data_IF_676364565566
#
_entry.id   IF_676364565566
#
_cell.length_a   1.000
_cell.length_b   1.000
_cell.length_c   1.000
_cell.angle_alpha   90.00
_cell.angle_beta   90.00
_cell.angle_gamma   90.00
#
_symmetry.space_group_name_H-M   'P 1'
#
loop_
_entity.id
_entity.type
_entity.pdbx_description
1 polymer ?
#
# COMPACT_ATOMS: atom_id res chain seq x y z
N UNK A 1 -62.23 -66.56 -36.04
CA UNK A 1 -61.89 -64.94 -36.24
C UNK A 1 -62.41 -63.98 -35.22
N UNK A 2 -62.14 -63.56 -34.33
CA UNK A 2 -60.50 -63.26 -34.21
C UNK A 2 -60.46 -62.50 -32.97
N UNK A 3 -59.44 -62.93 -32.05
CA UNK A 3 -59.08 -62.88 -30.62
C UNK A 3 -58.41 -61.32 -30.78
N UNK A 4 -58.84 -60.28 -30.14
CA UNK A 4 -58.04 -58.93 -30.00
C UNK A 4 -57.05 -58.95 -28.55
N UNK A 5 -55.66 -59.24 -29.04
CA UNK A 5 -54.60 -58.58 -28.39
C UNK A 5 -54.57 -57.60 -27.92
N UNK A 6 -54.83 -57.40 -26.76
CA UNK A 6 -54.28 -55.82 -26.46
C UNK A 6 -52.71 -56.10 -25.93
N UNK A 7 -52.41 -55.41 -26.51
CA UNK A 7 -50.72 -54.66 -26.47
C UNK A 7 -50.61 -53.89 -25.30
N UNK A 8 -50.13 -53.96 -24.06
CA UNK A 8 -49.84 -52.91 -23.01
C UNK A 8 -48.72 -52.30 -23.17
N UNK A 9 -48.42 -51.15 -23.82
CA UNK A 9 -47.28 -50.49 -23.54
C UNK A 9 -46.99 -50.21 -22.33
N UNK A 10 -45.66 -50.78 -22.10
CA UNK A 10 -45.39 -50.09 -20.66
C UNK A 10 -44.19 -48.86 -20.98
N UNK A 11 -44.22 -47.68 -20.74
CA UNK A 11 -43.43 -46.39 -20.70
C UNK A 11 -42.55 -46.12 -19.75
N UNK A 12 -41.07 -46.91 -19.92
CA UNK A 12 -40.15 -46.18 -19.18
C UNK A 12 -39.82 -45.44 -19.10
N UNK A 13 -40.26 -44.45 -17.40
CA UNK A 13 -39.81 -43.20 -17.35
C UNK A 13 -38.26 -43.49 -16.72
N UNK A 14 -37.27 -43.36 -17.88
CA UNK A 14 -35.99 -42.93 -17.59
C UNK A 14 -36.02 -41.77 -16.35
N UNK A 15 -36.07 -42.08 -14.93
CA UNK A 15 -35.58 -40.87 -14.39
C UNK A 15 -34.24 -40.02 -14.18
N UNK A 16 -34.18 -39.59 -15.31
CA UNK A 16 -32.96 -38.83 -15.73
C UNK A 16 -32.28 -38.07 -14.62
N UNK A 17 -31.66 -38.47 -13.30
CA UNK A 17 -30.75 -37.91 -12.15
C UNK A 17 -29.52 -36.95 -12.92
N UNK A 18 -29.58 -36.02 -13.09
CA UNK A 18 -28.53 -34.99 -14.18
C UNK A 18 -27.62 -35.14 -12.22
N UNK A 19 -26.80 -35.82 -12.33
CA UNK A 19 -25.55 -35.87 -11.47
C UNK A 19 -24.78 -35.26 -11.94
N UNK A 20 -24.49 -33.85 -10.61
CA UNK A 20 -23.77 -32.70 -10.98
C UNK A 20 -22.25 -32.99 -10.03
N UNK A 21 -21.30 -32.93 -10.99
CA UNK A 21 -20.30 -33.27 -10.46
C UNK A 21 -19.87 -32.54 -9.87
N UNK A 22 -19.25 -32.80 -8.56
CA UNK A 22 -18.76 -31.74 -7.19
C UNK A 22 -17.53 -30.75 -8.05
N UNK A 23 -17.73 -29.32 -7.79
CA UNK A 23 -17.19 -28.35 -9.05
C UNK A 23 -15.70 -28.21 -7.76
N UNK A 24 -15.52 -28.83 -6.92
CA UNK A 24 -14.36 -28.60 -6.19
C UNK A 24 -13.86 -29.30 -4.76
N UNK A 25 -13.37 -29.37 -4.20
CA UNK A 25 -12.80 -29.55 -2.73
C UNK A 25 -13.63 -29.14 -1.45
N UNK A 26 -14.21 -30.03 -1.09
CA UNK A 26 -14.71 -29.39 0.22
C UNK A 26 -14.57 -29.99 1.43
N UNK A 27 -14.24 -29.39 2.60
CA UNK A 27 -14.27 -29.60 3.94
C UNK A 27 -15.46 -29.80 4.62
N UNK A 28 -16.17 -30.76 5.19
CA UNK A 28 -17.10 -31.06 6.28
C UNK A 28 -16.67 -31.29 7.61
N UNK A 29 -14.94 -31.88 7.41
CA UNK A 29 -14.60 -32.34 8.61
C UNK A 29 -13.82 -31.45 9.93
N UNK A 30 -12.44 -32.68 9.67
CA UNK A 30 -11.89 -32.14 10.39
C UNK A 30 -10.80 -32.30 9.59
N UNK A 31 -9.16 -31.87 8.41
CA UNK A 31 -8.39 -31.39 7.95
C UNK A 31 -7.29 -30.72 8.70
N UNK A 32 -6.53 -31.12 8.34
CA UNK A 32 -4.99 -31.42 9.04
C UNK A 32 -3.65 -31.71 8.31
N UNK A 33 -2.53 -31.21 8.01
CA UNK A 33 -1.25 -31.36 7.85
C UNK A 33 -0.83 -31.58 8.97
N UNK A 34 -0.04 -32.85 9.04
CA UNK A 34 1.68 -33.36 9.88
C UNK A 34 2.69 -33.12 9.37
N UNK A 35 3.73 -32.75 10.17
CA UNK A 35 5.06 -32.30 9.92
C UNK A 35 5.25 -31.59 8.50
N UNK A 36 6.01 -31.53 7.81
CA UNK A 36 6.39 -30.95 6.28
C UNK A 36 5.13 -31.63 4.84
N UNK A 37 4.39 -31.66 5.50
CA UNK A 37 3.45 -32.20 4.65
C UNK A 37 3.00 -30.96 3.57
N UNK A 38 2.90 -30.97 2.28
CA UNK A 38 2.23 -30.27 1.38
C UNK A 38 0.67 -30.60 0.19
N UNK A 39 0.04 -29.89 0.47
CA UNK A 39 -1.29 -29.98 -0.35
C UNK A 39 -1.34 -29.38 -1.57
N UNK A 40 -1.62 -29.32 -3.00
CA UNK A 40 -1.72 -28.86 -3.88
C UNK A 40 -3.19 -28.71 -4.01
N UNK A 41 -4.32 -27.44 -4.16
CA UNK A 41 -5.35 -27.22 -4.79
C UNK A 41 -5.23 -27.39 -5.84
N UNK A 42 -6.23 -27.44 -7.19
CA UNK A 42 -6.32 -26.94 -7.93
C UNK A 42 -7.60 -27.38 -8.51
N UNK A 43 -8.10 -26.86 -7.54
CA UNK A 43 -10.11 -26.48 -7.95
C UNK A 43 -10.44 -25.46 -6.48
N UNK A 44 -11.75 -25.18 -6.65
CA UNK A 44 -12.29 -24.32 -5.78
C UNK A 44 -12.34 -24.95 -4.34
N UNK A 45 -12.22 -24.20 -3.42
CA UNK A 45 -11.83 -25.01 -2.21
C UNK A 45 -13.23 -24.33 -0.98
N UNK A 46 -14.00 -25.46 -0.66
CA UNK A 46 -15.23 -24.82 0.31
C UNK A 46 -15.37 -25.21 1.78
N UNK A 47 -14.93 -24.48 2.42
CA UNK A 47 -14.52 -25.33 3.90
C UNK A 47 -15.52 -24.40 5.05
N UNK A 48 -16.18 -25.98 5.38
CA UNK A 48 -17.61 -25.91 5.91
C UNK A 48 -16.76 -26.75 7.32
N UNK A 49 -15.48 -27.32 7.80
CA UNK A 49 -15.46 -27.64 9.02
C UNK A 49 -13.57 -26.91 9.37
N UNK A 50 -12.74 -27.91 10.22
CA UNK A 50 -11.99 -27.05 11.00
C UNK A 50 -10.99 -27.29 9.74
N UNK A 51 -10.09 -26.42 9.78
CA UNK A 51 -8.85 -26.51 8.81
C UNK A 51 -7.90 -25.71 9.60
N UNK A 52 -6.57 -26.17 10.58
CA UNK A 52 -5.71 -25.44 11.49
C UNK A 52 -4.78 -26.35 11.31
N UNK A 53 -3.75 -25.52 10.00
CA UNK A 53 -2.39 -25.98 10.20
C UNK A 53 -1.43 -25.10 11.03
N UNK A 54 -0.61 -25.56 11.78
CA UNK A 54 0.72 -25.19 12.19
C UNK A 54 1.90 -25.30 11.40
N UNK A 55 1.92 -26.19 10.46
CA UNK A 55 3.15 -26.55 9.97
C UNK A 55 2.79 -26.87 8.51
N UNK A 56 3.61 -27.09 7.25
CA UNK A 56 3.02 -27.66 5.99
C UNK A 56 2.78 -26.24 5.42
N UNK A 57 2.47 -26.73 4.07
CA UNK A 57 2.48 -26.04 2.59
C UNK A 57 0.70 -26.26 2.33
N UNK A 58 0.40 -25.47 2.07
CA UNK A 58 -1.28 -25.17 1.13
C UNK A 58 -0.98 -24.48 0.09
N UNK A 59 -1.17 -24.66 -1.17
CA UNK A 59 -1.16 -24.20 -2.62
C UNK A 59 -1.76 -24.34 -3.32
N UNK A 60 -2.51 -23.37 -3.74
CA UNK A 60 -3.83 -22.83 -4.75
C UNK A 60 -3.19 -22.79 -6.28
N UNK A 61 -3.47 -23.61 -6.96
CA UNK A 61 -2.78 -23.64 -8.61
C UNK A 61 -3.71 -23.95 -9.89
N UNK A 62 -4.04 -22.56 -10.19
CA UNK A 62 -4.71 -22.99 -11.67
C UNK A 62 -3.63 -22.04 -12.73
N UNK A 63 -3.11 -22.33 -13.68
CA UNK A 63 -2.24 -22.06 -15.00
C UNK A 63 -3.50 -21.43 -15.72
N UNK A 64 -4.73 -21.51 -16.52
CA UNK A 64 -5.27 -21.05 -17.30
C UNK A 64 -6.44 -20.34 -16.11
N UNK A 65 -6.97 -20.69 -15.12
CA UNK A 65 -8.56 -19.51 -15.00
C UNK A 65 -8.06 -19.08 -13.05
N UNK A 66 -8.94 -19.29 -12.80
CA UNK A 66 -9.62 -18.76 -11.39
C UNK A 66 -9.96 -19.78 -10.18
N UNK A 67 -9.71 -19.35 -9.30
CA UNK A 67 -9.91 -20.27 -8.34
C UNK A 67 -11.10 -19.49 -6.61
N UNK A 68 -11.85 -20.15 -6.11
CA UNK A 68 -12.77 -19.50 -5.46
C UNK A 68 -12.64 -20.25 -4.29
N UNK A 69 -12.00 -19.59 -2.94
CA UNK A 69 -12.11 -20.40 -1.59
C UNK A 69 -13.18 -19.34 -0.63
N UNK A 70 -14.36 -20.44 -0.70
CA UNK A 70 -15.24 -19.94 0.48
C UNK A 70 -15.34 -20.97 1.24
N UNK A 71 -16.62 -20.86 2.08
CA UNK A 71 -17.26 -21.80 3.27
C UNK A 71 -17.75 -21.07 4.62
N UNK A 72 -18.38 -21.15 5.26
CA UNK A 72 -18.38 -20.42 6.54
C UNK A 72 -17.51 -21.16 7.54
N UNK A 73 -16.24 -21.52 7.54
CA UNK A 73 -15.39 -21.42 8.50
C UNK A 73 -14.08 -20.52 8.23
N UNK A 74 -13.55 -19.97 9.12
CA UNK A 74 -11.99 -19.67 8.00
C UNK A 74 -11.25 -20.51 8.21
N UNK A 75 -9.98 -21.04 7.30
CA UNK A 75 -9.45 -22.05 7.31
C UNK A 75 -7.96 -21.23 7.31
N UNK A 76 -6.93 -21.93 8.71
CA UNK A 76 -5.67 -21.30 8.79
C UNK A 76 -4.66 -22.16 8.27
N UNK A 77 -4.10 -21.17 7.47
CA UNK A 77 -2.43 -21.86 6.71
C UNK A 77 -1.29 -21.97 7.40
N UNK A 78 -0.32 -22.33 7.62
CA UNK A 78 0.88 -22.20 8.05
C UNK A 78 1.64 -21.26 6.61
N UNK A 79 2.41 -21.92 6.00
CA UNK A 79 2.75 -21.73 4.69
C UNK A 79 1.51 -22.09 3.87
N UNK A 80 1.39 -20.70 2.59
CA UNK A 80 0.48 -20.65 1.60
C UNK A 80 0.87 -20.50 -0.10
N UNK A 81 0.53 -21.09 -0.49
CA UNK A 81 1.05 -20.50 -2.10
C UNK A 81 -0.46 -20.10 -3.02
N UNK A 82 0.17 -18.95 -3.41
CA UNK A 82 -1.31 -18.53 -4.44
C UNK A 82 -0.84 -17.97 -5.95
N UNK A 83 -0.84 -19.08 -6.85
CA UNK A 83 -0.78 -19.44 -8.31
C UNK A 83 -2.24 -19.43 -8.89
N UNK A 84 -2.82 -18.53 -9.51
CA UNK A 84 -4.10 -18.23 -10.24
C UNK A 84 -3.62 -17.33 -11.55
N UNK A 85 -3.39 -18.12 -12.97
CA UNK A 85 -3.56 -17.11 -13.65
C UNK A 85 -4.71 -15.42 -13.93
N UNK A 86 -5.94 -15.91 -13.30
CA UNK A 86 -6.97 -15.07 -13.79
C UNK A 86 -7.78 -14.85 -11.78
N UNK A 87 -6.50 -15.41 -11.03
CA UNK A 87 -7.13 -14.05 -9.82
C UNK A 87 -7.63 -15.78 -8.80
N UNK A 88 -7.57 -15.39 -7.19
CA UNK A 88 -8.11 -15.88 -6.45
C UNK A 88 -9.15 -15.29 -5.53
N UNK A 89 -10.36 -15.67 -5.71
CA UNK A 89 -11.27 -15.19 -5.23
C UNK A 89 -11.14 -15.17 -3.64
N UNK A 90 -11.64 -14.90 -2.60
CA UNK A 90 -11.78 -15.03 -1.02
C UNK A 90 -13.16 -14.76 -0.95
N UNK A 91 -14.00 -15.68 -0.63
CA UNK A 91 -15.37 -15.10 -0.41
C UNK A 91 -15.83 -15.76 1.40
N UNK A 92 -14.63 -16.19 1.58
CA UNK A 92 -14.27 -16.36 3.69
C UNK A 92 -12.88 -15.97 3.61
N UNK A 93 -13.25 -15.37 5.21
CA UNK A 93 -11.47 -14.88 5.14
C UNK A 93 -10.64 -16.02 5.48
N UNK A 94 -9.53 -16.26 5.48
CA UNK A 94 -7.98 -17.40 5.63
C UNK A 94 -7.05 -16.47 6.68
N UNK A 95 -6.46 -17.27 7.50
CA UNK A 95 -5.66 -17.03 8.04
C UNK A 95 -3.94 -17.63 8.14
N UNK A 96 -3.29 -16.76 7.59
CA UNK A 96 -1.37 -16.68 7.58
C UNK A 96 -0.45 -17.29 8.53
N UNK A 97 -0.70 -17.92 9.07
CA UNK A 97 0.82 -18.04 10.30
C UNK A 97 2.15 -17.66 9.91
N UNK A 98 2.85 -17.92 8.65
CA UNK A 98 4.35 -17.92 8.51
C UNK A 98 4.41 -17.33 7.02
N UNK A 99 4.39 -17.84 5.86
CA UNK A 99 4.66 -17.45 4.70
C UNK A 99 2.80 -17.53 4.01
N UNK A 100 3.19 -16.72 3.37
CA UNK A 100 1.80 -16.34 1.99
C UNK A 100 3.12 -16.03 0.24
N UNK A 101 3.29 -16.99 -0.63
CA UNK A 101 4.03 -16.65 -1.24
C UNK A 101 2.73 -16.36 -2.40
N UNK A 102 3.10 -15.18 -3.10
CA UNK A 102 2.43 -14.40 -4.42
C UNK A 102 2.99 -14.92 -5.32
N UNK A 103 2.49 -15.64 -5.94
CA UNK A 103 3.26 -16.58 -7.45
C UNK A 103 2.72 -16.10 -8.73
N UNK A 104 1.70 -15.76 -9.11
CA UNK A 104 0.54 -15.17 -10.05
C UNK A 104 -0.52 -14.96 -9.68
N UNK A 105 -1.26 -14.10 -10.77
CA UNK A 105 -2.36 -13.40 -10.16
C UNK A 105 -3.10 -13.31 -8.87
N UNK A 106 -3.88 -12.36 -8.68
CA UNK A 106 -4.62 -11.14 -7.65
C UNK A 106 -5.05 -12.01 -7.24
N UNK A 107 -4.95 -12.08 -5.42
CA UNK A 107 -5.84 -12.56 -4.55
C UNK A 107 -7.27 -11.53 -4.18
N UNK A 108 -8.33 -11.58 -4.87
CA UNK A 108 -9.08 -10.59 -5.04
C UNK A 108 -10.63 -11.07 -3.74
N UNK A 109 -11.15 -9.60 -3.09
CA UNK A 109 -11.46 -9.54 -2.49
C UNK A 109 -12.46 -8.38 -2.27
N UNK A 110 -13.34 -8.45 -1.49
CA UNK A 110 -14.48 -7.06 -1.23
C UNK A 110 -13.42 -6.15 -0.80
N UNK A 111 -13.44 -4.97 -1.13
CA UNK A 111 -12.44 -3.75 -0.46
C UNK A 111 -13.17 -3.44 1.04
N UNK A 112 -14.42 -3.38 1.11
CA UNK A 112 -14.84 -3.53 2.55
C UNK A 112 -14.54 -4.23 3.87
N UNK A 113 -13.96 -5.29 3.33
CA UNK A 113 -13.57 -6.21 4.92
C UNK A 113 -14.73 -6.81 5.20
N UNK A 114 -15.74 -7.02 4.60
CA UNK A 114 -16.94 -8.05 5.49
C UNK A 114 -17.17 -9.09 4.94
N UNK A 115 -16.42 -9.78 3.79
CA UNK A 115 -16.49 -10.99 3.19
C UNK A 115 -14.92 -11.43 3.63
N UNK A 116 -14.66 -11.77 2.30
CA UNK A 116 -12.98 -13.12 2.35
C UNK A 116 -11.96 -11.80 2.30
N UNK A 117 -10.59 -11.93 3.16
CA UNK A 117 -9.74 -11.52 2.95
C UNK A 117 -8.46 -12.62 3.75
N UNK A 118 -7.12 -12.12 3.24
CA UNK A 118 -6.03 -12.49 3.58
C UNK A 118 -6.18 -11.94 5.11
N UNK A 119 -5.79 -12.97 6.16
CA UNK A 119 -5.15 -11.99 7.07
C UNK A 119 -4.10 -12.78 8.16
N UNK A 120 -2.98 -11.68 7.81
CA UNK A 120 -1.78 -12.16 8.52
C UNK A 120 -1.19 -12.36 10.11
N UNK A 121 -1.00 -13.08 10.69
CA UNK A 121 -0.87 -13.18 11.63
C UNK A 121 0.69 -12.53 12.46
N UNK A 122 0.68 -12.59 13.80
CA UNK A 122 1.98 -12.25 14.78
C UNK A 122 3.10 -12.65 13.51
N UNK A 123 3.95 -13.78 13.24
CA UNK A 123 4.98 -13.81 12.61
C UNK A 123 4.74 -13.82 11.55
N UNK A 124 3.50 -13.66 10.65
CA UNK A 124 3.60 -14.13 9.31
C UNK A 124 3.99 -12.78 8.39
N UNK A 125 4.37 -13.45 6.77
CA UNK A 125 5.28 -12.38 6.16
C UNK A 125 4.56 -12.77 4.60
N UNK A 126 4.78 -12.30 3.84
CA UNK A 126 4.61 -12.24 2.35
C UNK A 126 5.86 -12.30 1.35
N UNK A 127 5.56 -12.75 0.47
CA UNK A 127 6.55 -12.63 -0.74
C UNK A 127 6.09 -12.78 -2.00
N UNK A 128 6.49 -11.89 -2.99
CA UNK A 128 6.39 -12.22 -4.24
C UNK A 128 5.27 -11.21 -4.93
N UNK A 129 4.72 -9.91 -4.55
CA UNK A 129 4.08 -8.88 -4.05
C UNK A 129 4.92 -7.94 -5.86
N UNK A 130 3.87 -8.01 -6.78
CA UNK A 130 4.06 -6.94 -8.15
C UNK A 130 2.54 -6.80 -8.43
N UNK A 131 3.13 -6.20 -9.47
CA UNK A 131 1.60 -5.30 -10.39
C UNK A 131 0.72 -6.94 -10.31
N UNK A 132 0.50 -7.76 -10.71
CA UNK A 132 -0.15 -8.80 -11.45
C UNK A 132 0.08 -9.90 -10.61
N UNK A 133 0.38 -10.07 -8.61
CA UNK A 133 0.18 -11.02 -8.07
C UNK A 133 0.38 -9.68 -6.85
N UNK A 134 -1.08 -9.65 -6.06
CA UNK A 134 -0.99 -9.09 -4.85
C UNK A 134 -2.78 -9.61 -4.53
N UNK A 135 -3.26 -8.60 -3.49
CA UNK A 135 -4.33 -7.96 -2.95
C UNK A 135 -4.74 -7.10 -3.94
N UNK A 136 -6.17 -7.32 -4.39
CA UNK A 136 -7.01 -6.52 -5.02
C UNK A 136 -8.00 -6.74 -4.89
N UNK A 137 -8.01 -5.80 -3.45
CA UNK A 137 -9.23 -5.68 -2.25
C UNK A 137 -8.45 -5.32 -0.88
N UNK A 138 -9.69 -5.92 -0.13
CA UNK A 138 -8.89 -5.36 1.19
C UNK A 138 -7.43 -6.83 1.85
N UNK A 139 -7.04 -6.48 2.79
CA UNK A 139 -6.14 -7.59 3.56
C UNK A 139 -5.61 -6.61 5.21
N UNK A 140 -5.67 -7.43 5.96
CA UNK A 140 -5.75 -7.49 7.59
C UNK A 140 -4.65 -8.22 7.90
N UNK A 141 -4.42 -7.84 9.13
CA UNK A 141 -3.09 -8.37 10.00
C UNK A 141 -3.88 -8.16 11.42
N UNK A 142 -3.23 -9.19 12.00
CA UNK A 142 -3.32 -9.71 13.50
C UNK A 142 -1.96 -9.74 14.80
N UNK A 143 -2.57 -9.09 15.65
CA UNK A 143 -1.26 -8.64 16.51
C UNK A 143 -0.19 -7.90 16.33
N UNK A 144 -0.25 -7.64 15.20
CA UNK A 144 0.97 -6.72 14.71
C UNK A 144 1.55 -5.09 14.63
N UNK A 145 2.20 -5.02 15.01
CA UNK A 145 2.81 -3.58 15.27
C UNK A 145 2.97 -2.57 13.96
N UNK A 146 3.44 -3.51 12.58
CA UNK A 146 4.78 -2.94 11.71
C UNK A 146 3.80 -3.55 10.65
N UNK A 147 3.37 -3.21 9.12
CA UNK A 147 2.97 -4.32 8.16
C UNK A 147 2.75 -3.16 7.09
N UNK A 148 3.60 -4.04 6.33
CA UNK A 148 2.88 -3.25 4.80
C UNK A 148 2.03 -4.19 4.00
N UNK A 149 0.41 -3.60 3.54
CA UNK A 149 -0.12 -4.33 2.86
C UNK A 149 -0.17 -4.53 1.56
N UNK A 150 -0.15 -5.93 1.17
CA UNK A 150 0.31 -5.81 -0.36
C UNK A 150 -0.77 -5.43 -1.30
N UNK A 151 -1.55 -4.66 -1.45
CA UNK A 151 -2.49 -4.25 -1.68
C UNK A 151 -2.00 -3.50 -2.91
N UNK A 152 -3.22 -3.63 -4.22
CA UNK A 152 -3.81 -2.62 -5.43
C UNK A 152 -4.95 -2.63 -6.06
N UNK A 153 -4.81 -2.66 -7.29
CA UNK A 153 -5.97 -2.38 -8.48
C UNK A 153 -5.50 -3.92 -9.58
N UNK A 154 -5.71 -3.87 -10.37
CA UNK A 154 -5.36 -5.15 -11.32
C UNK A 154 -4.12 -4.67 -12.03
N UNK A 155 -3.44 -3.40 -12.11
CA UNK A 155 -2.32 -2.73 -12.92
C UNK A 155 -1.55 -2.78 -12.41
N UNK A 156 -1.78 -2.10 -11.27
CA UNK A 156 -0.81 -1.04 -10.27
C UNK A 156 -0.91 -1.92 -8.58
N UNK A 157 0.55 -1.75 -8.21
CA UNK A 157 0.80 -2.26 -6.37
C UNK A 157 0.76 -1.22 -6.26
N UNK A 158 0.18 -0.87 -4.74
CA UNK A 158 -0.53 0.67 -4.38
C UNK A 158 0.11 0.06 -2.70
N UNK A 159 0.73 -0.34 -2.27
CA UNK A 159 1.16 -0.94 -0.90
C UNK A 159 0.93 0.46 0.26
N UNK A 160 0.83 0.12 1.50
CA UNK A 160 0.46 1.07 2.79
C UNK A 160 0.91 0.12 3.39
N UNK A 161 2.08 0.99 3.93
CA UNK A 161 2.95 0.53 5.56
C UNK A 161 2.00 1.48 6.68
N UNK A 162 1.92 0.46 7.63
CA UNK A 162 1.30 1.02 8.98
C UNK A 162 2.23 0.40 9.97
N UNK A 163 2.78 1.55 10.78
CA UNK A 163 3.51 1.92 11.86
C UNK A 163 2.86 2.38 13.08
N UNK A 164 2.43 1.46 13.85
CA UNK A 164 1.60 1.89 15.12
C UNK A 164 2.51 2.39 16.46
N UNK A 165 2.00 2.59 17.15
CA UNK A 165 2.97 2.96 18.72
C UNK A 165 2.50 1.44 19.86
N UNK A 166 1.77 0.71 19.42
CA UNK A 166 1.69 -0.33 20.01
C UNK A 166 1.00 -1.81 19.11
N UNK A 167 0.98 -2.64 19.80
CA UNK A 167 0.24 -4.20 18.45
C UNK A 167 -0.82 -3.76 18.37
N UNK A 168 -1.29 -3.56 17.07
CA UNK A 168 -3.13 -3.85 16.76
C UNK A 168 -3.17 -5.11 16.85
N UNK A 169 -4.31 -5.17 17.80
CA UNK A 169 -5.07 -6.30 18.07
C UNK A 169 -5.75 -6.60 16.37
N UNK A 170 -6.44 -5.95 15.92
CA UNK A 170 -6.05 -6.15 14.37
C UNK A 170 -5.87 -4.85 13.45
N UNK A 171 -5.92 -4.68 12.35
CA UNK A 171 -5.56 -3.56 11.75
C UNK A 171 -5.93 -4.20 10.05
N UNK A 172 -6.10 -3.25 9.12
CA UNK A 172 -6.43 -3.43 7.94
C UNK A 172 -6.50 -2.52 6.79
N UNK A 173 -6.38 -2.94 6.08
CA UNK A 173 -6.43 -2.23 4.86
C UNK A 173 -6.96 -2.03 3.23
N UNK A 174 -7.53 -1.48 2.27
CA UNK A 174 -7.86 -1.88 0.99
C UNK A 174 -7.58 0.08 0.25
N UNK A 175 -6.93 -0.28 -0.84
CA UNK A 175 -7.05 0.51 -2.09
C UNK A 175 -7.93 0.84 -2.95
N UNK A 176 -7.93 2.19 -3.32
CA UNK A 176 -9.29 2.56 -4.20
C UNK A 176 -8.79 3.38 -5.65
N UNK A 177 -8.81 3.18 -6.77
CA UNK A 177 -8.09 4.02 -7.87
C UNK A 177 -9.65 4.59 -7.88
N UNK A 178 -10.05 5.63 -7.20
CA UNK A 178 -11.40 6.02 -7.69
C UNK A 178 -11.07 7.43 -6.89
N UNK A 179 -12.33 8.39 -7.51
CA UNK A 179 -12.05 9.61 -7.20
C UNK A 179 -12.63 9.72 -5.62
N UNK A 180 -12.44 9.80 -4.55
CA UNK A 180 -12.67 9.98 -2.91
C UNK A 180 -14.17 10.55 -2.99
N UNK A 181 -14.47 11.60 -3.56
CA UNK A 181 -15.57 12.83 -3.70
C UNK A 181 -16.78 11.69 -4.23
N UNK A 182 -16.47 11.11 -5.49
CA UNK A 182 -17.05 10.36 -6.26
C UNK A 182 -16.98 8.75 -6.33
N UNK A 183 -16.77 8.15 -4.98
CA UNK A 183 -16.22 6.35 -5.11
C UNK A 183 -17.80 5.54 -5.81
N UNK A 184 -17.29 4.53 -6.31
CA UNK A 184 -17.90 3.68 -6.97
C UNK A 184 -17.97 2.26 -6.69
N UNK A 185 -16.89 1.83 -5.50
CA UNK A 185 -16.70 0.97 -4.52
C UNK A 185 -16.88 0.64 -3.71
N UNK A 186 -17.92 2.13 -2.49
CA UNK A 186 -18.22 2.51 -1.67
C UNK A 186 -20.17 3.48 -1.97
N UNK A 187 -20.61 3.21 -1.07
CA UNK A 187 -21.87 4.19 -0.54
C UNK A 187 -21.14 5.57 0.15
N UNK A 188 -19.62 5.49 0.92
CA UNK A 188 -19.75 6.95 1.34
C UNK A 188 -19.10 7.68 0.36
N UNK A 189 -19.28 8.85 0.81
CA UNK A 189 -19.04 10.05 -0.01
C UNK A 189 -17.90 10.83 0.36
N UNK A 190 -16.67 11.43 0.09
CA UNK A 190 -15.70 12.35 0.94
C UNK A 190 -14.82 13.49 0.12
N UNK A 191 -15.91 14.28 0.32
CA UNK A 191 -15.89 15.70 -0.49
C UNK A 191 -14.90 16.45 -0.28
N UNK A 192 -13.99 16.54 -1.78
CA UNK A 192 -12.41 16.92 -1.54
C UNK A 192 -12.78 18.39 -0.98
N UNK A 193 -13.30 18.80 -1.01
CA UNK A 193 -13.79 20.44 -1.18
C UNK A 193 -13.67 20.73 0.57
N UNK A 194 -14.35 19.69 1.35
CA UNK A 194 -14.58 20.00 2.56
C UNK A 194 -13.37 19.76 3.20
N UNK A 195 -12.49 20.79 3.80
CA UNK A 195 -11.11 20.71 4.34
C UNK A 195 -11.15 21.69 5.64
N UNK A 196 -10.46 21.15 7.12
CA UNK A 196 -10.22 21.42 8.12
C UNK A 196 -9.88 22.72 7.97
N UNK A 197 -8.53 22.85 6.91
CA UNK A 197 -7.80 24.14 6.73
C UNK A 197 -7.70 24.12 5.24
N UNK A 198 -8.26 25.61 5.05
CA UNK A 198 -8.15 26.08 3.59
C UNK A 198 -6.89 26.03 2.71
N UNK A 199 -5.67 25.83 3.06
CA UNK A 199 -4.58 25.76 2.62
C UNK A 199 -4.85 24.23 1.99
N UNK A 200 -5.87 23.17 2.39
CA UNK A 200 -5.45 21.32 2.00
C UNK A 200 -5.83 21.44 0.71
N UNK A 201 -5.22 21.05 -0.45
CA UNK A 201 -5.62 20.51 -1.29
C UNK A 201 -5.81 18.62 -1.13
N UNK A 202 -7.19 18.05 -1.71
CA UNK A 202 -6.81 16.50 -1.68
C UNK A 202 -7.06 16.20 -3.11
N UNK A 203 -6.30 14.90 -3.21
CA UNK A 203 -6.33 13.91 -4.62
C UNK A 203 -7.19 13.60 -5.09
N UNK A 204 -8.13 13.79 -6.01
CA UNK A 204 -9.04 12.88 -6.67
C UNK A 204 -8.67 11.89 -7.76
N UNK A 205 -7.76 11.48 -7.59
CA UNK A 205 -7.05 10.07 -8.40
C UNK A 205 -7.05 9.06 -7.64
N UNK A 206 -7.09 8.68 -6.56
CA UNK A 206 -7.31 7.60 -5.23
C UNK A 206 -7.39 8.06 -4.31
N UNK A 207 -7.74 6.10 -3.44
CA UNK A 207 -7.52 6.76 -1.48
C UNK A 207 -7.21 5.47 -1.72
N UNK A 208 -7.12 5.25 0.07
CA UNK A 208 -6.59 3.99 0.83
C UNK A 208 -7.92 4.42 1.90
N UNK A 209 -8.20 3.00 2.42
CA UNK A 209 -9.24 2.89 3.80
C UNK A 209 -8.22 2.71 4.61
N UNK A 210 -7.78 2.39 5.87
CA UNK A 210 -6.77 1.84 6.91
C UNK A 210 -8.04 2.05 8.04
N UNK A 211 -8.18 0.60 8.91
CA UNK A 211 -8.92 0.26 9.91
C UNK A 211 -7.60 -0.16 10.93
N UNK A 212 -8.36 0.35 12.39
CA UNK A 212 -6.92 0.44 13.18
C UNK A 212 -6.91 1.16 14.69
N UNK A 213 -7.32 0.86 15.77
CA UNK A 213 -7.59 1.83 16.69
C UNK A 213 -6.33 1.96 17.48
N UNK A 214 -4.95 1.73 17.11
CA UNK A 214 -4.22 2.07 18.00
C UNK A 214 -3.29 3.33 16.93
N UNK A 215 -2.84 4.41 17.30
CA UNK A 215 -2.33 5.74 16.79
C UNK A 215 -0.93 5.09 15.90
N UNK A 216 -1.42 5.22 14.36
CA UNK A 216 -0.03 4.92 13.34
C UNK A 216 0.14 5.66 13.06
N UNK A 217 0.89 5.38 12.18
CA UNK A 217 1.81 6.68 11.17
C UNK A 217 1.30 5.42 9.95
N UNK A 218 0.89 5.92 8.85
CA UNK A 218 0.75 5.11 7.77
C UNK A 218 1.80 5.81 6.59
N UNK A 219 2.49 5.24 5.60
CA UNK A 219 3.20 5.84 4.10
C UNK A 219 2.25 5.02 3.15
N UNK A 220 1.99 6.03 2.64
CA UNK A 220 1.57 5.60 1.43
C UNK A 220 2.48 5.43 0.07
N UNK A 221 2.48 5.31 -1.33
CA UNK A 221 3.24 5.26 -2.54
C UNK A 221 2.53 5.75 -3.73
N UNK A 222 3.35 6.61 -4.16
CA UNK A 222 2.78 6.97 -5.67
C UNK A 222 3.97 6.83 -7.12
N UNK A 223 2.65 6.96 -7.79
CA UNK A 223 3.76 6.57 -9.40
C UNK A 223 3.11 7.96 -9.83
N UNK A 224 3.11 8.02 -11.59
CA UNK A 224 2.70 8.81 -12.77
C UNK A 224 1.43 9.31 -12.30
N UNK A 225 0.66 7.68 -12.20
CA UNK A 225 -1.02 8.29 -11.95
C UNK A 225 -1.65 8.91 -10.76
N UNK A 226 -0.94 8.99 -9.86
CA UNK A 226 -1.43 9.37 -8.53
C UNK A 226 -1.31 10.97 -8.91
N UNK A 227 -0.81 11.54 -9.80
CA UNK A 227 -0.71 13.21 -10.17
C UNK A 227 -0.18 14.21 -8.85
N UNK A 228 0.57 13.31 -8.38
CA UNK A 228 0.74 14.20 -6.95
C UNK A 228 1.87 15.69 -6.91
N UNK A 229 2.61 16.11 -9.02
CA UNK A 229 2.82 16.98 -8.84
C UNK A 229 1.73 18.41 -9.62
N UNK A 230 0.12 17.82 -9.62
CA UNK A 230 -0.81 18.80 -9.77
C UNK A 230 -1.12 18.77 -8.14
N UNK A 231 -0.67 18.81 -6.83
CA UNK A 231 -1.11 18.56 -5.55
C UNK A 231 -0.01 19.71 -4.72
N UNK A 232 1.34 19.36 -5.29
CA UNK A 232 2.51 20.27 -4.75
C UNK A 232 3.29 21.01 -5.49
N UNK A 233 3.39 22.01 -5.49
CA UNK A 233 5.22 22.35 -6.48
C UNK A 233 6.64 21.68 -5.84
N UNK A 234 6.15 21.36 -4.35
CA UNK A 234 7.88 20.73 -3.68
C UNK A 234 7.21 19.83 -2.91
N UNK A 235 8.11 18.71 -2.75
CA UNK A 235 7.35 17.39 -2.08
C UNK A 235 7.37 17.66 -0.73
N UNK A 236 7.89 19.08 0.32
CA UNK A 236 7.73 19.31 1.45
C UNK A 236 6.46 19.87 1.69
N UNK A 237 5.89 20.09 0.45
CA UNK A 237 4.17 20.74 0.59
C UNK A 237 3.05 19.87 0.31
N UNK A 238 3.87 18.32 -0.17
CA UNK A 238 3.00 17.04 -0.30
C UNK A 238 2.25 16.69 1.67
N UNK A 239 0.98 15.94 1.57
CA UNK A 239 0.37 15.96 3.16
C UNK A 239 -0.34 14.55 2.62
N UNK A 240 -0.28 13.83 3.83
CA UNK A 240 -1.06 13.09 3.76
C UNK A 240 -2.13 13.22 4.40
N UNK A 241 -3.59 13.67 3.84
CA UNK A 241 -5.07 14.27 3.89
C UNK A 241 -5.84 12.84 4.36
N UNK A 242 -6.51 13.10 5.82
CA UNK A 242 -7.58 11.61 6.13
C UNK A 242 -8.76 12.60 6.04
N UNK A 243 -9.95 11.48 5.40
CA UNK A 243 -11.63 12.15 5.76
C UNK A 243 -11.84 12.01 7.16
N UNK A 244 -11.75 12.96 7.99
CA UNK A 244 -12.53 12.70 9.24
C UNK A 244 -14.04 12.08 9.46
N UNK A 245 -14.11 11.24 10.13
CA UNK A 245 -15.47 10.81 10.25
C UNK A 245 -16.51 11.21 11.00
N UNK A 246 -15.81 12.31 12.12
CA UNK A 246 -16.96 13.22 13.16
C UNK A 246 -16.51 14.92 12.56
N UNK A 247 -16.19 15.22 12.02
CA UNK A 247 -15.21 16.45 11.54
C UNK A 247 -16.15 16.80 9.53
N UNK A 248 -16.51 15.77 9.23
CA UNK A 248 -17.35 15.51 7.77
C UNK A 248 -16.39 16.38 7.08
N UNK A 249 -14.97 16.21 7.26
CA UNK A 249 -14.05 17.11 6.70
C UNK A 249 -12.37 16.26 6.89
N UNK A 250 -11.01 16.65 5.42
CA UNK A 250 -10.49 16.45 5.30
C UNK A 250 -9.30 17.19 6.25
N UNK A 251 -8.42 16.41 7.01
CA UNK A 251 -7.47 16.85 7.98
C UNK A 251 -5.90 16.88 7.29
N UNK A 252 -5.39 17.52 7.73
CA UNK A 252 -4.15 17.27 6.86
C UNK A 252 -3.33 16.21 8.28
N UNK A 253 -2.88 15.44 7.77
CA UNK A 253 -2.48 13.96 8.36
C UNK A 253 -0.74 13.92 8.50
N UNK A 254 -0.20 15.39 8.38
CA UNK A 254 1.18 15.20 8.22
C UNK A 254 2.22 14.84 6.76
N UNK A 255 3.61 15.16 7.24
CA UNK A 255 4.79 14.29 6.09
C UNK A 255 5.60 14.40 6.76
N UNK A 256 6.42 13.47 7.67
CA UNK A 256 6.67 13.05 8.32
C UNK A 256 8.02 13.04 8.04
N UNK A 257 7.94 12.05 6.38
CA UNK A 257 9.12 11.77 5.71
C UNK A 257 8.18 11.64 4.01
N UNK A 258 9.14 12.47 3.24
CA UNK A 258 8.82 12.17 1.70
C UNK A 258 10.09 11.67 1.15
N UNK A 259 9.82 10.80 -0.05
CA UNK A 259 11.10 10.59 -0.35
C UNK A 259 10.58 10.49 -2.39
N UNK A 260 11.66 10.10 -3.00
CA UNK A 260 11.20 9.82 -4.48
C UNK A 260 11.42 10.86 -5.45
N UNK A 261 10.74 10.91 -6.53
CA UNK A 261 10.69 11.89 -7.62
C UNK A 261 9.30 12.06 -8.35
N UNK A 262 8.86 12.31 -9.03
CA UNK A 262 8.12 13.20 -9.95
C UNK A 262 6.89 11.96 -9.96
N UNK A 263 7.93 10.75 -10.79
CA UNK A 263 7.00 9.58 -11.27
C UNK A 263 6.28 8.56 -10.42
N UNK A 264 7.48 8.25 -8.89
CA UNK A 264 7.23 7.47 -8.09
C UNK A 264 8.02 8.01 -6.89
N UNK A 265 7.38 7.40 -5.87
CA UNK A 265 8.38 8.01 -4.41
C UNK A 265 7.08 7.24 -2.96
N UNK A 266 7.13 7.80 -1.72
CA UNK A 266 6.82 7.30 -0.92
C UNK A 266 6.53 8.31 0.50
N UNK A 267 5.29 8.95 1.12
CA UNK A 267 5.06 10.15 1.49
C UNK A 267 4.19 8.96 3.28
N UNK A 268 4.54 9.71 4.34
CA UNK A 268 4.44 8.87 5.56
C UNK A 268 3.75 10.17 6.48
N UNK A 269 2.49 9.65 6.97
CA UNK A 269 1.95 10.55 7.99
C UNK A 269 2.75 11.01 9.50
N UNK A 270 2.06 12.10 10.45
CA UNK A 270 2.10 11.83 11.80
C UNK A 270 1.48 10.59 11.80
N UNK A 271 1.55 10.48 13.12
CA UNK A 271 0.29 9.67 13.93
C UNK A 271 -0.70 10.08 14.13
N UNK A 272 -1.63 9.26 13.90
CA UNK A 272 -3.44 9.43 14.12
C UNK A 272 -3.85 8.08 14.56
N UNK A 273 -5.10 7.99 14.62
CA UNK A 273 -6.26 7.04 14.93
C UNK A 273 -6.82 6.17 13.23
N UNK A 274 -6.49 5.79 12.72
CA UNK A 274 -6.97 5.16 11.41
C UNK A 274 -8.21 4.78 11.80
N UNK A 275 -8.75 4.51 12.38
CA UNK A 275 -10.23 4.22 12.56
C UNK A 275 -11.82 5.54 12.75
N UNK A 276 -10.70 6.59 12.99
CA UNK A 276 -11.50 7.81 13.12
C UNK A 276 -11.44 8.24 11.75
N UNK A 277 -10.72 7.68 10.55
CA UNK A 277 -10.84 8.39 9.53
C UNK A 277 -11.55 7.55 8.31
N UNK A 278 -12.50 7.91 7.50
CA UNK A 278 -12.92 7.52 6.00
C UNK A 278 -12.48 6.54 5.55
N UNK A 279 -11.46 7.44 4.89
CA UNK A 279 -10.10 7.65 3.76
C UNK A 279 -9.08 8.37 4.16
N UNK A 280 -8.05 7.70 3.84
CA UNK A 280 -6.82 8.92 3.24
C UNK A 280 -6.29 8.60 2.09
N UNK A 281 -5.44 10.14 1.27
CA UNK A 281 -5.02 9.98 0.02
C UNK A 281 -3.76 11.26 0.11
N UNK A 282 -3.31 11.33 -1.03
CA UNK A 282 -2.70 12.39 -0.76
C UNK A 282 -3.22 13.85 -0.68
N UNK A 283 -2.58 14.73 -0.33
CA UNK A 283 -2.84 16.37 -0.86
C UNK A 283 -1.52 16.97 -0.43
N UNK A 284 -2.14 18.09 -0.72
CA UNK A 284 -0.93 19.28 -0.58
C UNK A 284 -1.57 20.59 0.27
N UNK A 285 -0.54 21.36 0.41
CA UNK A 285 -1.04 22.72 1.13
C UNK A 285 -0.56 24.08 0.03
N UNK A 286 -1.35 24.36 -1.19
CA UNK A 286 -1.13 25.58 -1.54
C UNK A 286 -0.72 26.39 -0.30
N UNK A 287 0.51 27.42 -0.58
CA UNK A 287 1.15 28.58 -0.05
C UNK A 287 0.27 29.61 0.70
N UNK A 288 -0.16 28.99 1.84
CA UNK A 288 -0.34 30.27 2.70
C UNK A 288 0.25 31.42 3.24
N UNK A 289 1.50 31.33 2.79
CA UNK A 289 2.74 32.33 2.38
C UNK A 289 3.58 32.58 1.28
N UNK A 290 3.08 33.31 0.21
CA UNK A 290 3.92 33.52 -0.77
C UNK A 290 5.53 33.65 -0.23
N UNK A 291 6.46 32.58 -0.14
CA UNK A 291 7.64 33.09 0.30
C UNK A 291 8.39 33.44 -0.66
N UNK A 292 9.07 34.46 -0.17
CA UNK A 292 9.75 35.26 -1.07
C UNK A 292 11.17 34.61 -1.45
N UNK A 293 11.58 34.24 -2.66
CA UNK A 293 12.23 34.17 -3.13
C UNK A 293 13.57 34.84 -2.58
N UNK A 294 14.50 33.70 -2.02
CA UNK A 294 15.98 34.54 -2.04
C UNK A 294 17.12 34.14 -2.70
N UNK A 295 18.02 34.83 -3.06
CA UNK A 295 19.19 34.39 -4.38
C UNK A 295 20.27 33.82 -3.24
N UNK A 296 20.18 32.68 -2.96
CA UNK A 296 21.84 32.38 -2.17
C UNK A 296 22.67 31.63 -3.47
N UNK A 297 23.85 31.72 -3.33
CA UNK A 297 25.00 30.86 -4.50
C UNK A 297 24.89 29.44 -4.68
N UNK A 298 25.22 29.23 -5.82
CA UNK A 298 25.40 27.59 -6.14
C UNK A 298 26.75 27.36 -5.68
N UNK A 299 27.00 25.94 -5.52
CA UNK A 299 28.03 25.35 -4.61
C UNK A 299 28.53 24.47 -5.54
N UNK A 300 29.95 24.56 -4.95
CA UNK A 300 30.46 22.86 -5.40
C UNK A 300 30.97 22.04 -4.67
N UNK A 301 31.19 20.79 -4.32
CA UNK A 301 31.28 19.81 -3.26
C UNK A 301 32.11 19.17 -3.79
N UNK A 302 32.96 18.63 -2.94
CA UNK A 302 33.71 17.76 -3.42
C UNK A 302 34.49 17.25 -1.97
N UNK A 303 33.61 16.24 -1.42
CA UNK A 303 34.11 15.19 -0.16
C UNK A 303 34.81 14.07 -0.16
N UNK A 304 36.29 14.63 -0.37
CA UNK A 304 37.61 13.57 -0.84
C UNK A 304 38.40 13.82 0.57
N UNK A 305 38.07 14.11 1.79
CA UNK A 305 38.72 14.09 2.72
C UNK A 305 40.08 14.92 3.05
N UNK A 306 39.96 16.21 1.96
CA UNK A 306 41.11 17.02 1.98
C UNK A 306 40.95 18.54 2.58
N UNK A 307 39.86 18.49 3.42
CA UNK A 307 39.32 19.63 4.12
C UNK A 307 38.51 20.86 3.61
N UNK A 308 38.34 20.60 2.62
CA UNK A 308 37.69 21.54 1.53
C UNK A 308 36.33 21.37 0.85
N UNK A 309 35.63 22.09 0.92
CA UNK A 309 33.87 21.83 0.66
C UNK A 309 33.62 20.13 0.82
N UNK A 310 34.18 19.54 1.39
CA UNK A 310 33.81 18.38 2.13
C UNK A 310 32.29 18.58 2.46
N UNK A 311 31.15 19.56 2.83
CA UNK A 311 29.96 19.46 2.94
C UNK A 311 29.54 20.76 2.44
N UNK A 312 27.88 20.44 2.24
CA UNK A 312 27.10 21.44 1.45
C UNK A 312 26.84 22.64 2.67
N UNK A 313 27.79 23.91 3.05
CA UNK A 313 27.51 24.80 3.69
C UNK A 313 26.60 25.97 3.20
N UNK A 314 25.69 25.85 3.91
CA UNK A 314 24.42 27.49 2.97
C UNK A 314 24.39 28.33 4.31
N UNK A 315 25.29 29.15 4.48
CA UNK A 315 25.11 30.28 5.94
C UNK A 315 24.11 30.82 6.55
N UNK A 316 22.89 31.00 5.48
CA UNK A 316 21.42 31.33 5.70
C UNK A 316 21.02 30.14 6.62
N UNK A 317 21.59 28.79 6.38
CA UNK A 317 20.92 28.13 7.25
C UNK A 317 21.68 27.70 8.90
N UNK A 318 22.66 28.05 8.88
CA UNK A 318 23.29 28.51 10.42
C UNK A 318 22.13 29.23 11.30
N UNK A 319 21.99 30.37 10.89
CA UNK A 319 21.46 31.52 11.17
C UNK A 319 19.76 31.37 11.15
N UNK A 320 19.21 30.76 10.51
CA UNK A 320 17.66 30.41 10.74
C UNK A 320 17.55 28.83 11.46
N UNK A 321 17.26 28.85 12.59
CA UNK A 321 16.92 27.39 13.36
C UNK A 321 15.75 27.41 12.27
N UNK A 322 15.01 25.53 12.64
CA UNK A 322 13.58 25.49 11.67
C UNK A 322 13.62 25.57 10.18
N UNK A 323 14.83 25.55 9.81
CA UNK A 323 15.00 25.10 7.60
C UNK A 323 14.39 23.79 7.81
N UNK A 324 14.40 23.96 6.83
CA UNK A 324 14.37 22.44 5.26
C UNK A 324 15.15 22.77 4.60
N UNK A 325 15.86 21.49 4.30
CA UNK A 325 16.55 21.36 2.94
C UNK A 325 16.38 20.10 2.67
N UNK A 326 16.26 20.19 0.85
CA UNK A 326 15.39 19.23 -0.10
C UNK A 326 16.81 19.40 -1.02
N UNK A 327 17.44 17.96 -1.61
CA UNK A 327 18.37 17.43 -2.68
C UNK A 327 17.87 16.79 -3.44
N UNK A 328 18.17 17.07 -4.62
CA UNK A 328 17.32 16.36 -6.19
C UNK A 328 18.46 16.29 -6.82
N UNK A 329 18.73 15.10 -7.66
CA UNK A 329 19.32 14.32 -8.55
C UNK A 329 18.90 15.42 -10.18
N UNK A 330 19.53 14.98 -11.03
CA UNK A 330 19.59 16.06 -12.24
C UNK A 330 17.91 15.34 -13.17
N UNK A 331 17.81 14.29 -12.35
CA UNK A 331 16.13 13.83 -13.04
C UNK A 331 14.99 13.88 -12.18
N UNK A 332 15.04 14.77 -11.00
CA UNK A 332 14.38 15.38 -9.87
C UNK A 332 13.77 14.06 -8.87
N UNK A 333 14.63 13.59 -8.79
CA UNK A 333 14.51 12.60 -7.67
C UNK A 333 15.13 13.26 -6.72
N UNK A 334 14.32 13.04 -5.32
CA UNK A 334 14.88 13.34 -3.62
C UNK A 334 15.74 12.08 -3.26
N UNK A 335 16.92 12.70 -2.99
CA UNK A 335 18.50 12.17 -2.65
C UNK A 335 18.64 12.76 -1.35
N UNK A 336 18.59 13.30 -0.73
CA UNK A 336 18.75 14.23 0.54
C UNK A 336 17.77 14.81 1.18
N UNK A 337 17.10 14.83 2.06
CA UNK A 337 16.26 15.63 3.04
C UNK A 337 16.38 15.56 4.94
N UNK A 338 16.57 16.76 5.17
CA UNK A 338 16.99 17.33 6.27
C UNK A 338 16.45 18.37 6.97
N UNK A 339 15.91 18.09 8.42
CA UNK A 339 14.81 19.56 8.91
C UNK A 339 16.35 20.02 9.84
N UNK A 340 16.13 21.25 10.09
CA UNK A 340 17.38 22.09 11.11
C UNK A 340 18.65 21.92 10.58
N UNK A 341 18.27 21.84 9.32
CA UNK A 341 20.10 21.70 8.34
C UNK A 341 20.79 22.85 8.72
N UNK A 342 22.01 22.18 9.22
CA UNK A 342 23.43 23.17 9.69
C UNK A 342 24.42 22.81 9.02
N UNK A 343 24.67 22.49 7.77
CA UNK A 343 25.61 22.16 6.80
C UNK A 343 26.30 21.12 6.80
N UNK A 344 25.66 19.78 7.07
CA UNK A 344 26.16 18.65 7.09
C UNK A 344 25.83 17.55 6.31
N UNK A 345 25.59 17.92 5.04
CA UNK A 345 25.00 17.07 3.90
C UNK A 345 26.86 16.64 3.32
N UNK A 346 27.27 15.51 2.56
CA UNK A 346 28.58 15.18 2.51
C UNK A 346 28.38 14.36 1.58
N UNK A 347 27.19 14.65 0.62
CA UNK A 347 27.16 13.90 -0.62
C UNK A 347 26.87 12.58 -0.83
N UNK A 348 26.15 12.56 0.89
CA UNK A 348 25.28 10.98 0.82
C UNK A 348 24.10 11.32 1.11
N UNK A 349 23.39 10.21 -0.08
CA UNK A 349 21.90 9.71 0.35
C UNK A 349 21.64 9.56 1.56
N UNK A 350 20.30 10.07 2.04
CA UNK A 350 19.84 9.55 3.56
C UNK A 350 18.13 9.23 2.91
N UNK A 351 17.62 8.87 1.84
CA UNK A 351 16.37 8.27 0.99
C UNK A 351 16.86 6.91 0.21
N UNK A 352 15.73 6.38 1.13
CA UNK A 352 15.50 4.74 0.83
C UNK A 352 15.43 3.67 -0.55
N UNK A 353 14.71 5.15 -1.59
CA UNK A 353 14.86 4.56 -3.14
C UNK A 353 16.16 4.80 -3.37
N UNK A 354 17.14 5.29 -3.43
CA UNK A 354 18.39 5.29 -3.78
C UNK A 354 19.25 3.79 -3.18
N UNK A 355 19.19 2.89 -4.01
CA UNK A 355 19.92 1.48 -3.69
C UNK A 355 20.29 1.15 -2.78
N UNK A 356 20.92 2.02 -1.77
CA UNK A 356 21.75 2.09 -0.55
C UNK A 356 21.78 3.22 0.35
N UNK A 357 21.10 3.47 1.46
CA UNK A 357 21.16 4.41 2.21
C UNK A 357 22.64 4.72 2.56
N UNK A 358 22.97 5.96 2.80
CA UNK A 358 24.33 5.66 2.97
C UNK A 358 25.54 5.60 1.45
N UNK A 359 24.87 5.39 0.13
CA UNK A 359 25.95 5.61 -1.02
C UNK A 359 26.09 6.58 -1.19
N UNK A 360 27.37 7.34 -0.74
CA UNK A 360 28.15 7.83 -2.45
C UNK A 360 27.07 8.50 -3.36
N UNK A 361 26.75 9.85 -3.26
CA UNK A 361 26.07 10.10 -4.79
C UNK A 361 27.07 10.12 -5.82
N UNK A 362 26.51 10.27 -7.18
CA UNK A 362 27.49 9.80 -8.31
C UNK A 362 28.04 11.36 -8.55
N UNK A 363 29.05 11.72 -8.95
CA UNK A 363 29.41 13.17 -9.51
C UNK A 363 28.78 13.73 -10.76
N UNK A 364 28.29 14.93 -10.53
CA UNK A 364 27.16 15.78 -10.96
C UNK A 364 26.59 16.97 -10.95
N UNK A 365 25.82 17.39 -11.03
CA UNK A 365 25.12 18.45 -11.31
C UNK A 365 23.75 17.73 -10.44
N UNK A 366 23.17 18.80 -8.98
CA UNK A 366 22.44 18.43 -8.51
C UNK A 366 21.35 19.83 -7.97
N UNK A 367 20.47 19.62 -7.75
CA UNK A 367 19.18 20.54 -7.45
C UNK A 367 18.94 20.49 -6.27
N UNK A 368 19.18 21.80 -4.87
CA UNK A 368 18.70 21.31 -3.75
C UNK A 368 17.60 23.39 -3.96
N UNK A 369 16.60 22.42 -2.68
CA UNK A 369 15.99 23.65 -2.44
C UNK A 369 15.64 23.90 -0.65
N UNK A 370 16.19 25.26 -0.25
CA UNK A 370 16.29 25.45 0.99
C UNK A 370 14.80 26.30 1.66
N UNK A 371 14.41 25.85 2.40
CA UNK A 371 12.88 26.57 3.02
C UNK A 371 13.21 27.30 4.26
N UNK A 372 12.88 28.16 4.52
CA UNK A 372 12.99 28.96 6.12
C UNK A 372 11.40 29.47 6.23
N UNK A 373 11.10 28.47 6.94
CA UNK A 373 9.39 28.94 7.06
C UNK A 373 8.99 30.28 8.47
N UNK A 374 10.28 30.13 9.17
CA UNK A 374 9.37 31.52 10.37
C UNK A 374 9.93 32.73 8.89
N UNK A 375 11.15 33.30 8.29
CA UNK A 375 11.16 33.75 7.57
C UNK A 375 10.04 33.72 5.83
N UNK A 376 9.35 33.23 5.76
CA UNK A 376 8.49 32.72 4.55
C UNK A 376 9.47 33.01 3.44
N UNK A 377 10.60 32.85 3.42
CA UNK A 377 11.86 32.36 2.20
C UNK A 377 11.99 30.95 2.20
N UNK A 378 12.51 31.45 -0.01
CA UNK A 378 12.76 29.88 -0.13
C UNK A 378 13.97 30.24 -1.38
N UNK A 379 14.80 29.03 -0.83
CA UNK A 379 15.47 29.81 -2.49
C UNK A 379 15.75 27.93 -3.02
N UNK A 380 15.92 27.91 -4.82
CA UNK A 380 16.79 27.17 -5.68
C UNK A 380 17.49 27.45 -5.96
N UNK A 381 18.44 26.29 -5.99
CA UNK A 381 19.77 26.23 -6.42
C UNK A 381 20.48 25.05 -7.21
N UNK A 382 21.30 25.19 -7.34
CA UNK A 382 22.26 23.81 -7.54
C UNK A 382 23.52 23.67 -7.57
N UNK A 383 24.24 22.65 -7.32
CA UNK A 383 25.78 22.11 -6.91
C UNK A 383 26.06 21.36 -7.53
N UNK A 384 27.31 21.28 -7.72
CA UNK A 384 28.11 20.42 -8.84
C UNK A 384 29.12 19.40 -7.73
N UNK A 385 28.33 18.32 -7.56
CA UNK A 385 29.18 16.75 -6.87
C UNK A 385 30.52 16.62 -7.15
N UNK A 386 31.63 16.25 -6.58
CA UNK A 386 32.61 15.66 -7.31
C UNK A 386 33.42 14.66 -6.50
N UNK A 387 33.25 13.10 -6.09
CA UNK A 387 33.82 12.57 -5.26
C UNK A 387 35.23 12.19 -5.18
#
# INVERSE_FOLDING_TARGET
MNKLLQIAFITWIASFCPATGQTGIQNHGTMRLHGEGAAGMHANFNNEGSFENQQGLVGFYNDNGSLVISGSRMPVFYDTEFSAANGIWLKTPLQVLNNANLIQGDIRTARDGREGYPQFDYASFYTGENRVSKVDGYAAILNKQEFTFPIGNPQRLRPLTIESQAINARAGSAYYPEDPGMPLSTSDNFDPSAVAEPEITVSREEFWTVDGDIPSKVTLTWDEYSNVSGLARFYGDLRVVGWNREKQAWENLGNTHVEGGRDYGSLTSDYFVPSQYGAITFGGTYESGSYRTVELDNYYLSPNGDGVNETLEIEAARESPRNNLQVYNRYGALVYQKDNYTGDFDGKSNTELVVRRQSGLEPGIYFYIITFPELQERHQGYFYLNN
#
